data_IF_925077027117
#
_entry.id   IF_925077027117
#
_cell.length_a   1.000
_cell.length_b   1.000
_cell.length_c   1.000
_cell.angle_alpha   90.00
_cell.angle_beta   90.00
_cell.angle_gamma   90.00
#
_symmetry.space_group_name_H-M   'P 1'
#
loop_
_entity.id
_entity.type
_entity.pdbx_description
1 polymer ?
#
# COMPACT_ATOMS: atom_id res chain seq x y z
N UNK A 1 -4.04 -14.42 -10.57
CA UNK A 1 -3.84 -12.69 -11.29
C UNK A 1 -2.86 -11.85 -10.70
N UNK A 2 -2.35 -11.52 -11.35
CA UNK A 2 -1.32 -10.19 -10.76
C UNK A 2 -2.09 -8.88 -11.29
N UNK A 3 -2.32 -7.42 -10.15
CA UNK A 3 -2.99 -6.27 -10.49
C UNK A 3 -2.02 -4.99 -10.27
N UNK A 4 -1.66 -4.28 -11.17
CA UNK A 4 -0.90 -3.51 -11.40
C UNK A 4 -1.72 -2.25 -11.32
N UNK A 5 -1.22 -1.11 -10.71
CA UNK A 5 -2.00 0.35 -9.99
C UNK A 5 -1.06 1.68 -9.04
N UNK A 6 -1.81 1.98 -8.57
CA UNK A 6 -1.36 3.57 -7.59
C UNK A 6 -2.44 3.13 -6.95
N UNK A 7 -1.97 2.74 -5.31
CA UNK A 7 -3.01 2.81 -4.25
C UNK A 7 -3.52 4.29 -4.37
N UNK A 8 -4.50 4.64 -4.23
CA UNK A 8 -5.13 5.89 -4.20
C UNK A 8 -5.97 5.89 -2.89
N UNK A 9 -6.59 5.00 -2.53
CA UNK A 9 -7.76 5.27 -1.24
C UNK A 9 -7.54 3.60 -0.43
N UNK A 10 -7.95 3.75 0.85
CA UNK A 10 -7.63 2.30 1.58
C UNK A 10 -8.59 2.94 2.99
N UNK A 11 -9.19 1.42 3.42
CA UNK A 11 -10.19 1.56 4.45
C UNK A 11 -9.67 0.35 4.95
N UNK A 12 -10.27 -0.38 6.49
CA UNK A 12 -9.67 -1.73 6.67
C UNK A 12 -10.13 -2.97 6.08
N UNK A 13 -10.52 -3.01 5.00
CA UNK A 13 -11.21 -4.00 4.27
C UNK A 13 -10.83 -4.19 2.91
N UNK A 14 -10.59 -2.23 2.49
CA UNK A 14 -10.60 -2.81 0.99
C UNK A 14 -9.47 -1.80 0.30
N UNK A 15 -8.95 -1.61 -0.67
CA UNK A 15 -7.92 -0.69 -1.15
C UNK A 15 -8.75 -0.35 -2.51
N UNK A 16 -8.41 1.11 -2.77
CA UNK A 16 -8.75 1.34 -4.12
C UNK A 16 -7.44 1.53 -5.00
N UNK A 17 -7.46 1.07 -6.20
CA UNK A 17 -6.18 0.58 -7.19
C UNK A 17 -6.85 1.60 -8.30
N UNK A 18 -5.73 2.04 -8.70
CA UNK A 18 -6.21 3.33 -9.96
C UNK A 18 -4.97 2.92 -11.03
N UNK A 19 -5.66 2.68 -12.33
CA UNK A 19 -4.99 2.34 -13.07
C UNK A 19 -5.16 2.60 -14.89
N UNK A 20 -4.19 3.01 -15.42
CA UNK A 20 -5.20 3.91 -17.09
C UNK A 20 -6.72 4.58 -16.67
N UNK A 21 -6.48 5.46 -16.03
CA UNK A 21 -8.29 6.86 -15.53
C UNK A 21 -8.86 4.94 -15.42
N UNK A 22 -9.21 3.89 -14.63
CA UNK A 22 -9.89 3.12 -14.13
C UNK A 22 -9.19 2.98 -12.62
N UNK A 23 -10.82 2.76 -12.02
CA UNK A 23 -10.45 2.45 -10.44
C UNK A 23 -11.64 1.23 -10.46
N UNK A 24 -10.49 0.50 -9.86
CA UNK A 24 -11.16 -1.21 -9.09
C UNK A 24 -10.61 -0.83 -7.46
N UNK A 25 -11.81 -1.13 -6.86
CA UNK A 25 -12.25 -2.09 -5.82
C UNK A 25 -11.44 -3.02 -5.33
N UNK A 26 -10.53 -3.20 -4.11
CA UNK A 26 -9.94 -4.53 -4.25
C UNK A 26 -9.87 -4.78 -2.81
N UNK A 27 -10.88 -5.96 -2.46
CA UNK A 27 -10.83 -6.76 -1.01
C UNK A 27 -9.25 -7.39 -0.66
N UNK A 28 -9.22 -7.07 0.78
CA UNK A 28 -7.79 -7.58 1.39
C UNK A 28 -7.79 -9.02 1.25
N UNK A 29 -9.04 -9.57 1.61
CA UNK A 29 -8.93 -11.28 1.71
C UNK A 29 -8.89 -12.02 0.52
N UNK A 30 -8.78 -11.23 -0.61
CA UNK A 30 -8.37 -11.88 -1.74
C UNK A 30 -6.73 -11.40 -2.36
N UNK A 31 -6.34 -10.91 -1.58
CA UNK A 31 -4.39 -9.94 -1.59
C UNK A 31 -4.05 -11.20 -1.12
N UNK A 32 -3.26 -11.75 -1.80
CA UNK A 32 -2.13 -12.08 -1.12
C UNK A 32 -0.67 -11.80 -0.94
N UNK A 33 -0.65 -10.85 -1.37
CA UNK A 33 1.01 -9.85 -1.51
C UNK A 33 0.75 -8.83 -1.99
N UNK A 34 1.56 -7.86 -1.79
CA UNK A 34 1.88 -6.29 -2.15
C UNK A 34 3.08 -6.20 -2.66
N UNK A 35 3.13 -6.20 -3.70
CA UNK A 35 4.97 -6.03 -4.66
C UNK A 35 5.55 -4.20 -4.44
N UNK A 36 5.58 -3.22 -4.17
CA UNK A 36 5.82 -1.86 -4.48
C UNK A 36 7.02 -2.17 -5.74
N UNK A 37 6.41 -0.80 -6.42
CA UNK A 37 8.06 -0.41 -7.69
C UNK A 37 8.77 -0.29 -7.68
N UNK A 38 9.27 0.24 -6.69
CA UNK A 38 10.36 0.64 -5.72
C UNK A 38 10.73 0.75 -4.38
N UNK A 39 11.32 0.67 -3.67
CA UNK A 39 11.57 0.29 -2.22
C UNK A 39 10.58 1.74 -1.42
N UNK A 40 10.20 0.89 -0.51
CA UNK A 40 9.43 2.08 0.23
C UNK A 40 9.61 2.11 1.57
N UNK A 41 9.94 3.73 1.83
CA UNK A 41 10.55 3.98 3.98
C UNK A 41 9.02 3.47 4.13
N UNK A 42 9.20 2.64 5.23
CA UNK A 42 7.76 2.32 5.98
C UNK A 42 7.72 3.09 7.44
N UNK A 43 9.47 3.23 7.30
CA UNK A 43 9.27 4.22 9.33
C UNK A 43 11.19 4.52 8.88
N UNK A 44 10.68 5.93 9.17
CA UNK A 44 12.26 6.37 9.93
C UNK A 44 12.20 6.11 11.25
N UNK A 45 13.32 5.31 11.19
CA UNK A 45 13.45 4.98 12.94
C UNK A 45 13.79 6.50 13.82
N UNK A 46 12.97 6.23 14.34
CA UNK A 46 13.13 7.73 15.41
C UNK A 46 13.97 6.89 16.33
N UNK A 47 15.27 6.90 16.18
CA UNK A 47 16.11 6.12 17.28
C UNK A 47 16.15 7.42 18.62
N UNK A 48 15.33 6.52 19.47
CA UNK A 48 14.75 7.42 21.32
C UNK A 48 16.46 7.24 21.41
N UNK A 49 17.20 8.84 20.76
CA UNK A 49 18.85 9.26 21.48
C UNK A 49 18.11 10.66 22.39
N UNK A 50 16.84 10.75 22.44
CA UNK A 50 16.56 11.61 23.00
C UNK A 50 15.52 11.17 24.06
N UNK A 51 15.87 11.09 25.63
CA UNK A 51 16.43 11.94 26.87
C UNK A 51 17.70 11.07 27.27
N UNK A 52 18.75 11.55 28.00
CA UNK A 52 19.79 11.53 29.23
C UNK A 52 18.89 11.70 30.16
#
# INVERSE_FOLDING_TARGET
MKLQGVVTWFDNFCVLLRRDGHSQLVYKHAISTIMPGQPVQLFDQIDETTDR
#
